data_IF_801789442361
#
_entry.id   IF_801789442361
#
_cell.length_a   1.000
_cell.length_b   1.000
_cell.length_c   1.000
_cell.angle_alpha   90.00
_cell.angle_beta   90.00
_cell.angle_gamma   90.00
#
_symmetry.space_group_name_H-M   'P 1'
#
loop_
_entity.id
_entity.type
_entity.pdbx_description
1 polymer ?
#
# COMPACT_ATOMS: atom_id res chain seq x y z
N UNK A 1 4.50 -5.64 12.29
CA UNK A 1 3.43 -4.78 11.79
C UNK A 1 2.84 -4.79 13.56
N UNK A 2 3.12 -4.00 14.01
CA UNK A 2 2.93 -3.93 15.56
C UNK A 2 0.72 -3.55 15.74
N UNK A 3 0.44 -4.54 15.84
CA UNK A 3 -1.13 -4.27 15.65
C UNK A 3 -2.21 -3.74 16.50
N UNK A 4 -1.35 -3.14 17.87
CA UNK A 4 -1.58 -2.82 18.88
C UNK A 4 -2.37 -1.05 18.58
N UNK A 5 -1.24 -0.65 17.84
CA UNK A 5 -1.35 0.87 17.51
C UNK A 5 -2.59 1.15 16.57
N UNK A 6 -3.71 0.79 15.90
CA UNK A 6 -4.70 0.67 15.39
C UNK A 6 -5.71 0.77 16.47
N UNK A 7 -5.86 -0.07 17.55
CA UNK A 7 -6.69 -0.49 18.90
C UNK A 7 -7.36 0.60 19.48
N UNK A 8 -6.40 1.59 19.54
CA UNK A 8 -6.93 2.39 20.78
C UNK A 8 -7.99 3.37 20.57
N UNK A 9 -9.01 3.56 21.35
CA UNK A 9 -10.43 4.32 21.13
C UNK A 9 -9.84 5.77 20.84
N UNK A 10 -8.77 6.06 21.03
CA UNK A 10 -8.48 7.79 20.90
C UNK A 10 -7.46 7.73 19.21
N UNK A 11 -7.53 6.87 18.44
CA UNK A 11 -7.07 6.43 17.44
C UNK A 11 -7.77 6.42 16.25
N UNK A 12 -8.18 7.28 15.52
CA UNK A 12 -9.35 7.35 13.82
C UNK A 12 -8.93 7.11 12.97
N UNK A 13 -8.91 6.29 12.00
CA UNK A 13 -8.47 6.05 10.47
C UNK A 13 -9.20 5.81 9.63
N UNK A 14 -9.12 6.66 8.20
CA UNK A 14 -10.15 6.15 7.70
C UNK A 14 -9.19 6.15 6.22
N UNK A 15 -9.85 6.01 4.88
CA UNK A 15 -9.06 6.15 3.88
C UNK A 15 -10.67 6.72 2.82
N UNK A 16 -9.85 7.45 2.33
CA UNK A 16 -10.33 8.80 1.30
C UNK A 16 -9.45 9.18 -0.11
N UNK A 17 -9.80 9.51 -1.08
CA UNK A 17 -9.19 9.76 -2.30
C UNK A 17 -8.82 11.47 -1.71
N UNK A 18 -9.56 12.55 -1.16
CA UNK A 18 -9.38 13.83 -1.19
C UNK A 18 -9.74 14.20 0.20
N UNK A 19 -9.21 14.50 1.67
CA UNK A 19 -9.16 15.08 2.61
C UNK A 19 -8.87 16.67 2.69
N UNK A 20 -9.61 17.05 2.97
CA UNK A 20 -9.77 19.07 3.75
C UNK A 20 -9.59 18.53 5.22
N UNK A 21 -8.70 19.40 5.88
CA UNK A 21 -8.20 19.84 7.28
C UNK A 21 -8.56 20.99 7.52
N UNK A 22 -9.05 21.24 8.52
CA UNK A 22 -8.80 22.92 9.10
C UNK A 22 -9.09 22.46 10.79
N UNK A 23 -8.32 23.72 11.19
CA UNK A 23 -8.51 23.60 12.69
C UNK A 23 -8.32 25.07 13.03
N UNK A 24 -8.73 24.76 14.90
CA UNK A 24 -8.96 26.67 14.92
C UNK A 24 -7.90 26.19 16.34
N UNK A 25 -7.06 26.91 17.46
CA UNK A 25 -6.03 28.43 16.05
C UNK A 25 -5.89 27.06 14.69
N UNK A 26 -5.34 27.75 13.48
CA UNK A 26 -4.59 27.37 12.47
C UNK A 26 -3.35 26.69 13.05
N UNK A 27 -2.94 25.49 12.50
CA UNK A 27 -1.81 24.74 12.83
C UNK A 27 -0.93 24.49 12.01
N UNK A 28 0.58 24.31 12.31
CA UNK A 28 1.77 24.20 10.98
C UNK A 28 1.46 22.82 10.45
N UNK A 29 1.80 22.82 8.81
CA UNK A 29 2.10 21.73 8.23
C UNK A 29 3.30 21.52 7.81
N UNK A 30 3.68 20.09 8.05
CA UNK A 30 4.78 19.83 7.27
C UNK A 30 4.48 18.95 6.76
N UNK A 31 5.33 18.60 5.01
CA UNK A 31 5.54 17.92 4.42
C UNK A 31 6.72 16.83 4.17
N UNK A 32 6.54 15.93 4.37
CA UNK A 32 7.78 15.28 3.93
C UNK A 32 9.19 15.80 4.60
N UNK A 33 8.93 16.37 5.80
CA UNK A 33 10.12 16.94 6.48
C UNK A 33 10.08 18.74 6.23
N UNK A 34 9.47 19.56 5.62
CA UNK A 34 9.45 21.10 4.59
C UNK A 34 7.99 21.21 5.42
N UNK A 35 8.49 22.90 5.57
CA UNK A 35 6.75 23.90 6.24
C UNK A 35 6.51 23.78 4.95
N UNK A 36 5.00 23.76 4.74
CA UNK A 36 4.34 23.93 3.46
C UNK A 36 3.63 24.97 4.10
N UNK A 37 3.07 24.96 5.29
CA UNK A 37 2.01 26.49 5.83
C UNK A 37 1.13 26.04 7.28
N UNK A 38 0.19 26.71 7.04
CA UNK A 38 -0.77 26.06 7.90
C UNK A 38 -1.96 25.79 7.27
N UNK A 39 -2.71 25.19 8.57
CA UNK A 39 -4.39 25.03 8.29
C UNK A 39 -5.25 25.92 7.88
N UNK A 40 -6.17 25.56 7.30
CA UNK A 40 -6.34 24.73 6.07
C UNK A 40 -6.19 24.55 5.37
N UNK A 41 -6.13 22.90 4.68
CA UNK A 41 -5.26 22.08 3.64
C UNK A 41 -5.71 21.39 3.06
N UNK A 42 -5.75 20.94 1.79
CA UNK A 42 -6.53 19.84 1.06
C UNK A 42 -5.29 18.95 0.72
N UNK A 43 -5.29 17.58 0.78
CA UNK A 43 -4.57 16.57 0.28
C UNK A 43 -5.68 15.95 -0.79
N UNK A 44 -4.87 15.23 -1.95
CA UNK A 44 -5.42 14.74 -3.14
C UNK A 44 -4.39 13.64 -3.60
N UNK A 45 -4.88 12.19 -3.00
CA UNK A 45 -4.26 11.08 -4.09
C UNK A 45 -4.36 11.25 -5.27
N UNK A 46 -3.05 11.45 -5.84
CA UNK A 46 -3.40 11.25 -7.69
C UNK A 46 -3.00 9.46 -7.95
N UNK A 47 -3.84 8.46 -8.25
CA UNK A 47 -3.36 7.04 -8.43
C UNK A 47 -2.42 7.15 -9.67
N UNK A 48 -1.31 6.16 -9.54
CA UNK A 48 -0.18 6.19 -11.02
C UNK A 48 0.46 7.09 -11.11
N UNK A 49 0.11 8.25 -10.41
CA UNK A 49 0.68 9.70 -10.95
C UNK A 49 1.98 9.97 -11.40
N UNK A 50 2.75 8.97 -10.66
CA UNK A 50 4.62 8.65 -10.97
C UNK A 50 5.00 6.87 -11.04
N UNK A 51 5.47 7.52 -12.78
CA UNK A 51 6.48 5.65 -12.28
C UNK A 51 7.42 5.95 -11.86
N UNK A 52 8.11 4.49 -11.23
CA UNK A 52 8.79 4.49 -10.63
C UNK A 52 9.35 2.89 -10.75
N UNK A 53 10.79 2.86 -10.63
CA UNK A 53 11.45 1.82 -11.14
C UNK A 53 11.89 0.79 -9.75
N UNK A 54 11.21 0.10 -9.19
CA UNK A 54 10.92 -0.94 -8.48
C UNK A 54 11.90 -1.97 -8.24
N UNK A 55 12.77 -2.88 -7.24
CA UNK A 55 13.25 -4.07 -7.59
C UNK A 55 12.39 -5.22 -8.00
N UNK A 56 12.70 -5.68 -9.20
CA UNK A 56 11.47 -7.42 -9.15
C UNK A 56 11.07 -8.08 -7.74
N UNK A 57 10.31 -7.67 -6.96
CA UNK A 57 9.91 -8.59 -5.84
C UNK A 57 9.63 -10.11 -6.34
N UNK A 58 10.19 -11.22 -6.27
CA UNK A 58 9.63 -12.12 -6.53
C UNK A 58 8.83 -12.72 -5.87
N UNK A 59 7.12 -12.86 -6.88
CA UNK A 59 5.90 -13.60 -5.90
C UNK A 59 6.74 -14.48 -5.89
N UNK A 60 6.37 -14.92 -4.49
CA UNK A 60 6.63 -16.54 -4.45
C UNK A 60 5.49 -16.54 -4.87
N UNK A 61 5.23 -17.34 -6.32
CA UNK A 61 4.11 -17.97 -7.14
C UNK A 61 3.91 -19.23 -6.32
N UNK A 62 2.74 -19.61 -5.81
CA UNK A 62 2.62 -20.75 -4.76
C UNK A 62 3.12 -21.78 -6.22
N UNK A 63 4.28 -22.69 -5.79
CA UNK A 63 4.66 -23.75 -6.48
C UNK A 63 3.11 -24.72 -6.50
N UNK A 64 3.13 -24.99 -7.79
CA UNK A 64 1.89 -25.75 -8.74
C UNK A 64 2.21 -26.57 -8.08
N UNK A 65 1.51 -27.54 -7.09
CA UNK A 65 1.62 -28.98 -6.96
C UNK A 65 0.88 -30.06 -7.61
N UNK A 66 1.09 -30.00 -8.43
CA UNK A 66 0.46 -31.04 -9.62
C UNK A 66 0.57 -32.71 -9.24
N UNK A 67 0.57 -32.89 -8.35
CA UNK A 67 0.72 -34.43 -7.56
C UNK A 67 -0.36 -34.18 -7.06
N UNK A 68 -1.48 -35.92 -7.66
CA UNK A 68 -2.36 -36.14 -6.78
C UNK A 68 -3.68 -36.40 -8.05
N UNK A 69 -3.60 -35.25 -9.27
CA UNK A 69 -4.74 -34.57 -10.05
C UNK A 69 -5.07 -36.31 -10.78
N UNK A 70 -6.32 -36.82 -10.64
CA UNK A 70 -6.93 -37.84 -10.79
C UNK A 70 -6.73 -38.09 -12.60
N UNK A 71 -6.38 -39.09 -12.90
CA UNK A 71 -6.38 -38.86 -14.93
C UNK A 71 -5.39 -38.07 -15.42
N UNK A 72 -4.48 -37.50 -14.79
CA UNK A 72 -3.48 -37.01 -15.43
C UNK A 72 -1.92 -37.23 -15.48
N UNK A 73 -1.43 -37.52 -16.21
CA UNK A 73 -0.07 -38.02 -16.37
C UNK A 73 0.71 -36.65 -16.85
N UNK A 74 1.65 -36.38 -15.82
CA UNK A 74 2.81 -35.14 -16.26
C UNK A 74 3.84 -35.32 -16.61
N UNK A 75 4.21 -35.21 -17.63
CA UNK A 75 5.94 -35.75 -18.27
C UNK A 75 6.44 -34.27 -18.68
N UNK A 76 8.11 -33.95 -17.67
CA UNK A 76 8.91 -32.88 -18.00
C UNK A 76 9.38 -33.39 -19.47
N UNK A 77 9.13 -32.32 -20.43
CA UNK A 77 9.84 -32.37 -21.63
C UNK A 77 11.39 -31.68 -21.52
N UNK A 78 11.94 -32.48 -22.05
CA UNK A 78 13.59 -32.26 -21.74
C UNK A 78 14.21 -31.40 -22.80
N UNK A 79 14.70 -29.95 -22.74
CA UNK A 79 14.92 -29.32 -23.96
C UNK A 79 15.90 -29.90 -24.55
N UNK A 80 16.03 -30.65 -25.79
CA UNK A 80 17.28 -30.84 -26.44
C UNK A 80 18.24 -29.79 -26.96
#
# INVERSE_FOLDING_TARGET
>A
MNKEATERDDIGYLRAKRVKVSAQPPQKVVVDGELIGDTPIEVECLPKSLTVFVPVMQEEQPMEKLEGLPNVKVELKNEG
#
